data_IF_500636643482
#
_entry.id   IF_500636643482
#
_cell.length_a   1.000
_cell.length_b   1.000
_cell.length_c   1.000
_cell.angle_alpha   90.00
_cell.angle_beta   90.00
_cell.angle_gamma   90.00
#
_symmetry.space_group_name_H-M   'P 1'
#
loop_
_entity.id
_entity.type
_entity.pdbx_description
1 polymer ?
#
# COMPACT_ATOMS: atom_id res chain seq x y z
N UNK A 1 41.58 -5.52 -1.96
CA UNK A 1 39.97 -5.58 -1.83
C UNK A 1 39.49 -4.55 -2.21
N UNK A 2 38.26 -3.83 -3.36
CA UNK A 2 38.43 -3.35 -3.67
C UNK A 2 37.40 -2.25 -2.74
N UNK A 3 36.26 -1.15 -2.93
CA UNK A 3 35.80 -0.20 -2.14
C UNK A 3 34.46 -0.48 -1.95
N UNK A 4 34.00 -0.73 -1.27
CA UNK A 4 32.16 -1.73 -1.21
C UNK A 4 32.05 -0.09 -1.03
N UNK A 5 31.15 0.01 -2.53
CA UNK A 5 29.92 1.10 -2.84
C UNK A 5 29.29 0.93 -2.00
N UNK A 6 28.76 1.51 -0.55
CA UNK A 6 27.68 2.01 0.21
C UNK A 6 26.80 2.67 -0.32
N UNK A 7 25.43 2.52 -1.29
CA UNK A 7 24.32 3.11 -1.32
C UNK A 7 23.62 3.86 -0.33
N UNK A 8 23.74 5.08 -0.22
CA UNK A 8 23.25 6.05 0.85
C UNK A 8 21.70 5.90 0.05
N UNK A 9 21.16 5.40 1.45
CA UNK A 9 19.28 5.09 1.34
C UNK A 9 19.51 6.68 0.54
N UNK A 10 18.12 6.74 -0.66
CA UNK A 10 18.16 8.16 -0.73
C UNK A 10 16.43 8.93 -0.09
N UNK A 11 16.43 9.85 0.36
CA UNK A 11 15.28 9.70 1.34
C UNK A 11 14.40 10.05 0.23
N UNK A 12 12.98 9.05 0.33
CA UNK A 12 12.46 9.01 -0.65
C UNK A 12 10.62 9.41 0.19
N UNK A 13 10.88 11.04 -0.90
CA UNK A 13 9.69 11.43 -0.02
C UNK A 13 8.32 10.73 -0.91
N UNK A 14 7.27 10.20 -0.43
CA UNK A 14 6.07 9.70 -0.79
C UNK A 14 4.95 10.83 -1.21
N UNK A 15 5.19 10.57 -2.54
CA UNK A 15 3.63 11.78 -3.35
C UNK A 15 2.45 11.27 -3.41
N UNK A 16 1.50 11.98 -3.23
CA UNK A 16 0.09 11.82 -3.57
C UNK A 16 -0.02 11.42 -5.29
N UNK A 17 -0.63 10.45 -5.19
CA UNK A 17 -0.76 9.58 -6.35
C UNK A 17 0.97 8.90 -7.08
N UNK A 18 1.07 8.45 -6.07
CA UNK A 18 2.74 7.60 -6.14
C UNK A 18 2.18 6.16 -6.26
N UNK A 19 2.74 5.33 -6.77
CA UNK A 19 2.74 3.73 -6.68
C UNK A 19 3.75 3.11 -5.49
N UNK A 20 2.88 2.82 -4.78
CA UNK A 20 3.39 1.84 -3.33
C UNK A 20 3.31 0.68 -3.38
N UNK A 21 4.25 -0.55 -2.89
CA UNK A 21 4.30 -1.31 -2.05
C UNK A 21 3.49 -1.59 -1.06
N UNK A 22 2.70 -2.37 -0.33
CA UNK A 22 2.20 -2.34 1.04
C UNK A 22 2.65 -3.85 1.78
N UNK A 23 3.54 -3.73 2.26
CA UNK A 23 4.23 -4.60 3.07
C UNK A 23 4.33 -4.84 4.46
N UNK A 24 4.13 -6.26 4.80
CA UNK A 24 3.93 -6.72 6.33
C UNK A 24 5.65 -7.68 6.31
N UNK A 25 6.32 -7.49 7.52
CA UNK A 25 7.10 -8.14 8.35
C UNK A 25 6.60 -9.50 8.77
N UNK A 26 6.87 -10.42 8.16
CA UNK A 26 6.68 -12.17 8.61
C UNK A 26 7.71 -12.86 9.23
N UNK A 27 7.15 -13.64 10.39
CA UNK A 27 8.85 -14.78 10.79
C UNK A 27 9.40 -14.97 9.89
N UNK A 28 9.01 -15.63 8.26
CA UNK A 28 10.01 -16.05 7.24
C UNK A 28 10.35 -15.15 6.49
N UNK A 29 10.10 -13.88 6.03
CA UNK A 29 10.24 -12.97 5.06
C UNK A 29 9.44 -11.44 5.14
N UNK A 30 8.82 -11.10 4.15
CA UNK A 30 8.24 -9.90 3.69
C UNK A 30 6.97 -10.58 3.14
N UNK A 31 5.88 -9.90 3.78
CA UNK A 31 4.53 -10.60 3.08
C UNK A 31 4.32 -9.24 2.16
N UNK A 32 3.42 -9.35 0.90
CA UNK A 32 2.51 -8.31 0.46
C UNK A 32 1.22 -8.56 0.07
N UNK A 33 0.58 -7.35 0.56
CA UNK A 33 -0.79 -7.04 -0.05
C UNK A 33 -1.23 -7.43 -1.27
N UNK A 34 -2.03 -8.12 -1.76
CA UNK A 34 -2.50 -8.51 -3.04
C UNK A 34 -4.18 -7.82 -2.96
N UNK A 35 -4.38 -7.40 -3.60
CA UNK A 35 -5.62 -7.19 -3.92
C UNK A 35 -6.59 -7.51 -5.48
N UNK A 36 -7.47 -8.05 -4.72
CA UNK A 36 -8.37 -8.64 -5.93
C UNK A 36 -9.77 -8.36 -6.20
N UNK A 37 -10.23 -8.21 -7.48
CA UNK A 37 -12.08 -7.76 -7.63
C UNK A 37 -13.13 -8.65 -6.91
N UNK A 38 -12.70 -9.53 -5.77
CA UNK A 38 -13.88 -10.75 -5.22
C UNK A 38 -13.73 -10.31 -4.11
N UNK A 39 -13.06 -8.87 -3.47
CA UNK A 39 -13.52 -8.45 -1.98
C UNK A 39 -12.44 -9.70 -1.41
N UNK A 40 -11.42 -9.77 -2.30
CA UNK A 40 -10.21 -10.84 -1.41
C UNK A 40 -8.65 -9.89 -1.03
N UNK A 41 -8.09 -9.49 -0.19
CA UNK A 41 -6.48 -9.39 0.21
C UNK A 41 -5.99 -10.61 0.66
N UNK A 42 -4.74 -10.89 -0.52
CA UNK A 42 -4.34 -11.99 0.06
C UNK A 42 -2.67 -11.45 0.45
N UNK A 43 -2.13 -12.01 1.62
CA UNK A 43 -0.91 -11.81 2.10
C UNK A 43 -0.30 -13.09 1.04
N UNK A 44 0.52 -12.72 0.17
CA UNK A 44 1.64 -13.57 -0.57
C UNK A 44 2.88 -13.04 -0.40
N UNK A 45 3.76 -14.43 -0.37
CA UNK A 45 5.26 -14.09 -0.13
C UNK A 45 5.63 -14.06 -1.88
N UNK A 46 5.87 -12.98 -2.25
CA UNK A 46 6.35 -12.81 -3.62
C UNK A 46 6.58 -13.92 -4.88
N UNK A 47 5.74 -14.25 -5.09
CA UNK A 47 5.72 -15.33 -6.41
C UNK A 47 4.48 -14.95 -7.52
N UNK A 48 4.95 -14.35 -8.37
CA UNK A 48 3.62 -14.15 -9.65
C UNK A 48 2.28 -13.47 -9.42
N UNK A 49 2.94 -12.23 -10.34
CA UNK A 49 1.80 -11.34 -10.11
C UNK A 49 2.13 -9.95 -9.50
N UNK A 50 3.10 -9.23 -10.17
CA UNK A 50 3.79 -8.14 -9.79
C UNK A 50 2.46 -6.79 -9.55
N UNK A 51 2.01 -7.02 -10.31
CA UNK A 51 1.05 -5.79 -10.61
C UNK A 51 0.10 -5.82 -9.81
N UNK A 52 -0.54 -6.59 -9.25
CA UNK A 52 -1.73 -7.08 -8.05
C UNK A 52 -1.32 -6.66 -7.12
N UNK A 53 -0.14 -6.31 -6.76
CA UNK A 53 0.25 -5.43 -5.34
C UNK A 53 0.78 -4.27 -5.47
N UNK A 54 0.24 -3.73 -6.74
CA UNK A 54 0.65 -1.98 -6.55
C UNK A 54 -0.60 -1.42 -6.23
N UNK A 55 -0.35 -0.30 -5.52
CA UNK A 55 -1.69 0.20 -4.93
C UNK A 55 -1.32 1.91 -5.06
N UNK A 56 -1.74 2.88 -5.63
CA UNK A 56 -1.75 4.30 -5.81
C UNK A 56 -2.04 4.52 -4.21
N UNK A 57 -1.45 5.63 -3.82
CA UNK A 57 -1.46 6.51 -2.98
C UNK A 57 -2.31 7.53 -2.49
N UNK A 58 -3.55 7.48 -2.37
CA UNK A 58 -4.12 9.12 -2.64
C UNK A 58 -4.64 9.72 -1.19
N UNK A 59 -4.43 11.08 -1.08
CA UNK A 59 -4.89 11.95 0.30
C UNK A 59 -6.08 12.21 0.50
N UNK A 60 -6.57 12.63 1.13
CA UNK A 60 -7.75 12.71 1.52
C UNK A 60 -8.33 14.14 0.59
N UNK A 61 -7.62 14.74 1.23
CA UNK A 61 -7.30 15.96 0.89
C UNK A 61 -6.28 16.57 0.58
N UNK A 62 -5.71 16.42 -0.77
CA UNK A 62 -4.66 16.90 -1.29
C UNK A 62 -4.70 16.74 -3.19
N UNK A 63 -3.48 17.99 -3.61
CA UNK A 63 -3.99 17.28 -5.33
C UNK A 63 -2.82 16.40 -5.62
N UNK A 64 -2.65 16.08 -6.90
CA UNK A 64 -0.96 15.07 -7.56
C UNK A 64 -0.47 15.62 -7.03
N UNK A 65 0.63 15.02 -6.85
CA UNK A 65 2.13 15.01 -6.30
C UNK A 65 2.43 16.18 -4.97
N UNK A 66 1.03 16.24 -4.27
CA UNK A 66 1.56 16.40 -2.68
C UNK A 66 2.52 15.44 -1.89
N UNK A 67 3.15 16.06 -1.08
CA UNK A 67 4.06 15.58 -0.08
C UNK A 67 3.02 14.06 0.60
N UNK A 68 2.93 13.29 0.77
CA UNK A 68 2.07 12.63 2.20
C UNK A 68 3.29 12.61 3.32
N UNK A 69 3.03 12.87 4.91
CA UNK A 69 3.42 13.28 5.86
C UNK A 69 2.75 12.52 6.64
N UNK A 70 3.43 11.79 8.07
CA UNK A 70 2.87 11.56 9.13
C UNK A 70 1.17 11.91 9.48
N UNK A 71 0.55 11.32 9.79
CA UNK A 71 -1.13 12.07 10.29
C UNK A 71 -1.51 12.36 8.98
N UNK A 72 -1.57 12.17 7.88
CA UNK A 72 -2.17 12.54 6.66
C UNK A 72 -3.13 11.26 6.49
N UNK A 73 -4.49 11.48 5.94
CA UNK A 73 -4.74 10.11 5.84
C UNK A 73 -4.94 10.21 4.17
N UNK A 74 -5.03 8.87 4.31
CA UNK A 74 -4.74 8.65 1.92
C UNK A 74 -6.22 7.09 2.51
N UNK A 75 -6.03 6.93 0.89
CA UNK A 75 -6.61 6.08 0.64
C UNK A 75 -5.66 4.95 -0.40
N UNK A 76 -5.67 3.60 -0.58
CA UNK A 76 -5.05 3.16 -1.16
C UNK A 76 -5.90 2.42 -2.55
N UNK A 77 -5.72 2.65 -3.94
CA UNK A 77 -6.77 2.02 -4.58
C UNK A 77 -5.42 0.67 -5.56
N UNK A 78 -6.01 0.11 -5.35
CA UNK A 78 -5.82 -1.14 -6.90
C UNK A 78 -5.20 -0.62 -8.21
N UNK A 79 -3.67 -1.12 -8.62
CA UNK A 79 -3.47 -0.13 -10.05
C UNK A 79 -4.24 -1.01 -11.38
N UNK A 80 -4.32 -2.60 -10.54
CA UNK A 80 -4.92 -3.24 -11.92
C UNK A 80 -6.24 -3.32 -11.69
N UNK A 81 -6.90 -2.92 -10.36
CA UNK A 81 -8.68 -3.40 -10.49
C UNK A 81 -8.67 -1.34 -10.06
N UNK A 82 -9.18 -0.52 -11.09
CA UNK A 82 -9.61 0.95 -11.08
C UNK A 82 -10.27 0.88 -10.14
N UNK A 83 -10.82 1.99 -9.64
CA UNK A 83 -11.89 1.94 -7.91
C UNK A 83 -11.66 0.39 -7.36
N UNK A 84 -11.11 -0.13 -6.93
CA UNK A 84 -10.88 -1.37 -5.88
C UNK A 84 -10.03 -0.09 -4.84
N UNK A 85 -10.61 -0.36 -3.91
CA UNK A 85 -9.68 0.27 -2.42
C UNK A 85 -9.49 -0.24 -1.39
N UNK A 86 -8.15 -0.91 -0.79
CA UNK A 86 -7.75 -1.13 0.54
C UNK A 86 -9.14 -0.82 1.80
N UNK A 87 -9.32 -1.76 2.16
CA UNK A 87 -10.60 -1.46 2.59
C UNK A 87 -10.51 -2.52 4.50
N UNK A 88 -10.88 -1.79 6.10
CA UNK A 88 -10.88 -2.83 6.59
C UNK A 88 -12.53 -3.44 6.88
N UNK A 89 -12.93 -4.63 6.07
CA UNK A 89 -14.28 -5.24 6.78
C UNK A 89 -15.22 -5.08 8.32
N UNK A 90 -14.83 -3.95 8.85
CA UNK A 90 -16.07 -3.48 10.12
C UNK A 90 -16.00 -5.06 10.89
N UNK A 91 -16.85 -5.02 11.91
CA UNK A 91 -17.77 -6.06 12.70
C UNK A 91 -16.92 -7.23 13.18
N UNK A 92 -17.24 -8.80 12.69
CA UNK A 92 -16.64 -9.43 13.15
C UNK A 92 -15.21 -10.17 12.31
N UNK A 93 -14.74 -8.90 11.37
CA UNK A 93 -13.58 -9.23 11.08
C UNK A 93 -12.49 -8.11 10.86
N UNK A 94 -12.52 -7.75 12.23
CA UNK A 94 -11.21 -6.62 12.63
C UNK A 94 -10.15 -7.05 12.36
N UNK A 95 -8.95 -6.68 11.37
CA UNK A 95 -7.63 -7.18 11.53
C UNK A 95 -7.66 -7.80 10.30
N UNK A 96 -8.48 -7.97 9.57
CA UNK A 96 -8.69 -8.87 8.18
C UNK A 96 -8.83 -6.91 7.28
N UNK A 97 -7.61 -7.15 6.05
CA UNK A 97 -7.69 -6.58 4.94
C UNK A 97 -8.66 -6.64 3.76
N UNK A 98 -9.18 -6.38 3.25
CA UNK A 98 -9.89 -6.73 1.79
C UNK A 98 -10.08 -5.58 0.59
N UNK A 99 -10.53 -5.99 -0.58
CA UNK A 99 -10.65 -4.61 -1.25
C UNK A 99 -12.10 -4.28 -1.96
N UNK A 100 -12.50 -3.60 -1.94
CA UNK A 100 -13.77 -3.05 -2.33
C UNK A 100 -14.12 -2.21 -3.43
N UNK A 101 -14.98 -1.92 -4.16
CA UNK A 101 -15.05 -1.46 -5.41
C UNK A 101 -15.97 -0.37 -4.71
N UNK A 102 -15.82 1.13 -5.46
CA UNK A 102 -16.27 2.42 -4.99
C UNK A 102 -16.32 2.91 -3.89
N UNK A 103 -15.82 1.48 -2.53
CA UNK A 103 -15.48 1.95 -1.33
C UNK A 103 -14.45 2.03 -0.86
N UNK A 104 -13.79 3.23 -0.29
CA UNK A 104 -12.60 3.44 0.09
C UNK A 104 -12.64 3.82 1.92
N UNK A 105 -11.28 2.83 2.40
CA UNK A 105 -11.50 3.23 3.78
C UNK A 105 -10.40 4.49 3.91
N UNK A 106 -10.52 5.18 4.98
CA UNK A 106 -9.32 6.01 5.31
C UNK A 106 -8.20 5.35 6.39
N UNK A 107 -6.88 5.68 5.61
CA UNK A 107 -5.86 4.93 6.75
C UNK A 107 -4.86 6.18 7.17
N UNK A 108 -4.67 6.13 8.16
CA UNK A 108 -3.58 7.29 9.01
C UNK A 108 -2.09 6.95 8.23
N UNK A 109 -0.95 7.37 7.88
CA UNK A 109 0.27 7.24 7.72
C UNK A 109 0.95 7.82 9.19
N UNK A 110 1.51 6.61 9.92
CA UNK A 110 2.83 7.13 10.66
C UNK A 110 4.51 6.69 10.09
N UNK A 111 5.05 7.59 9.90
CA UNK A 111 6.83 7.44 9.58
C UNK A 111 7.26 7.27 10.93
N UNK A 112 8.04 6.28 11.55
CA UNK A 112 9.32 6.17 11.95
C UNK A 112 9.98 6.14 11.79
#
# INVERSE_FOLDING_TARGET
>A
RGPVRKAKRKDITIKNGDTVYLMIPYKSGITYFYGGAQNNVYMWDYVEGDDKQKWKIWKEKGVDGDDIRSGDKVKFENVNYPNYYLFEPGGNYLGIQATSKDVAASWVIEIK
#
